data_IF_634698589872
#
_entry.id   IF_634698589872
#
_cell.length_a   1.000
_cell.length_b   1.000
_cell.length_c   1.000
_cell.angle_alpha   90.00
_cell.angle_beta   90.00
_cell.angle_gamma   90.00
#
_symmetry.space_group_name_H-M   'P 1'
#
loop_
_entity.id
_entity.type
_entity.pdbx_description
1 polymer ?
#
# COMPACT_ATOMS: atom_id res chain seq x y z
N UNK A 1 16.79 8.31 11.31
CA UNK A 1 15.56 7.20 11.66
C UNK A 1 15.42 7.17 13.03
N UNK A 2 14.32 7.99 13.73
CA UNK A 2 13.79 7.45 14.59
C UNK A 2 12.98 6.58 14.73
N UNK A 3 13.65 5.46 15.59
CA UNK A 3 12.40 4.58 15.64
C UNK A 3 11.55 4.50 17.37
N UNK A 4 10.30 5.45 16.36
CA UNK A 4 9.20 4.59 17.44
C UNK A 4 8.92 3.56 17.06
N UNK A 5 9.71 2.47 18.30
CA UNK A 5 9.24 1.17 18.60
C UNK A 5 7.55 1.11 18.97
N UNK A 6 6.59 1.57 18.23
CA UNK A 6 5.63 1.31 18.36
C UNK A 6 5.32 0.17 17.57
N UNK A 7 4.17 -0.86 17.91
CA UNK A 7 3.89 -1.70 17.26
C UNK A 7 2.82 -1.25 16.39
N UNK A 8 2.49 -1.60 14.96
CA UNK A 8 1.30 -1.31 14.28
C UNK A 8 -0.03 -1.64 14.73
N UNK A 9 -0.67 -0.28 15.11
CA UNK A 9 -2.25 -0.71 15.60
C UNK A 9 -2.68 -0.99 14.23
N UNK A 10 -3.63 -2.11 14.76
CA UNK A 10 -4.42 -2.87 14.07
C UNK A 10 -5.18 -2.01 13.00
N UNK A 11 -5.20 -0.96 12.40
CA UNK A 11 -5.78 -0.29 12.07
C UNK A 11 -4.95 0.11 10.46
N UNK A 12 -3.74 -0.05 11.00
CA UNK A 12 -2.60 0.31 10.01
C UNK A 12 -2.27 -1.32 9.02
N UNK A 13 -2.51 -1.96 9.15
CA UNK A 13 -2.42 -3.53 8.41
C UNK A 13 -3.80 -3.75 7.54
N UNK A 14 -4.04 -3.96 6.30
CA UNK A 14 -5.10 -4.61 5.90
C UNK A 14 -4.61 -5.56 5.41
N UNK A 15 -4.50 -7.06 5.93
CA UNK A 15 -4.73 -7.74 5.11
C UNK A 15 -5.99 -8.51 4.26
N UNK A 16 -5.25 -8.53 2.60
CA UNK A 16 -6.14 -8.73 2.06
C UNK A 16 -6.20 -10.54 1.62
N UNK A 17 -7.93 -10.89 1.75
CA UNK A 17 -8.03 -11.71 1.28
C UNK A 17 -9.38 -12.07 0.16
N UNK A 18 -9.87 -13.05 -0.08
CA UNK A 18 -11.12 -12.96 -1.41
C UNK A 18 -12.55 -12.36 -0.77
N UNK A 19 -12.82 -12.06 0.37
CA UNK A 19 -13.54 -11.45 0.55
C UNK A 19 -13.55 -9.98 1.03
N UNK A 20 -12.16 -9.28 1.18
CA UNK A 20 -11.83 -7.90 1.33
C UNK A 20 -12.22 -7.16 0.14
N UNK A 21 -13.68 -6.07 0.13
CA UNK A 21 -14.04 -5.48 -0.90
C UNK A 21 -13.29 -4.27 -0.63
N UNK A 22 -14.05 -3.00 -1.92
CA UNK A 22 -13.54 -2.10 -1.94
C UNK A 22 -13.45 -1.27 -1.07
N UNK A 23 -14.70 -1.54 -0.15
CA UNK A 23 -14.83 -0.47 0.45
C UNK A 23 -13.65 -0.68 1.98
N UNK A 24 -13.65 -1.60 2.04
CA UNK A 24 -12.63 -2.01 3.24
C UNK A 24 -11.08 -1.32 2.45
N UNK A 25 -10.84 -1.71 1.13
CA UNK A 25 -9.60 -1.07 0.63
C UNK A 25 -9.60 0.57 0.57
N UNK A 26 -10.72 0.91 0.38
CA UNK A 26 -10.80 2.52 -0.11
C UNK A 26 -10.71 2.95 1.57
N UNK A 27 -11.17 2.38 2.81
CA UNK A 27 -10.89 2.95 4.05
C UNK A 27 -9.56 3.00 4.24
N UNK A 28 -9.12 1.90 3.87
CA UNK A 28 -7.69 2.05 4.57
C UNK A 28 -6.54 2.84 3.32
N UNK A 29 -6.76 2.94 2.12
CA UNK A 29 -5.93 4.03 1.42
C UNK A 29 -6.09 5.01 1.97
N UNK A 30 -7.43 5.46 2.44
CA UNK A 30 -7.75 7.42 2.88
C UNK A 30 -6.69 7.50 4.21
N UNK A 31 -7.06 6.18 4.99
CA UNK A 31 -6.50 6.23 6.54
C UNK A 31 -4.80 6.65 6.51
N UNK A 32 -4.08 5.55 5.47
CA UNK A 32 -2.88 5.96 5.06
C UNK A 32 -2.31 7.37 4.73
N UNK A 33 -3.50 7.71 3.59
CA UNK A 33 -2.72 8.72 2.85
C UNK A 33 -3.02 10.26 3.90
N UNK A 34 -3.96 10.37 5.01
CA UNK A 34 -4.05 11.02 5.81
C UNK A 34 -3.47 10.72 7.08
N UNK A 35 -2.56 9.67 6.99
CA UNK A 35 -1.52 9.76 8.17
C UNK A 35 0.00 9.96 8.21
N UNK A 36 0.42 11.07 8.21
CA UNK A 36 1.95 11.23 8.25
C UNK A 36 2.56 11.05 8.54
N UNK A 37 2.65 10.23 10.00
CA UNK A 37 3.85 9.64 10.37
C UNK A 37 3.54 8.30 10.16
N UNK A 38 2.41 7.29 9.97
CA UNK A 38 2.80 6.30 10.36
C UNK A 38 2.84 5.11 8.98
N UNK A 39 3.30 4.09 8.76
CA UNK A 39 3.69 2.80 8.11
C UNK A 39 1.95 2.17 8.16
N UNK A 40 1.17 1.96 6.87
CA UNK A 40 0.24 1.62 6.81
C UNK A 40 0.94 0.17 5.78
N UNK A 41 0.23 -0.87 6.06
CA UNK A 41 0.78 -2.01 5.27
C UNK A 41 -0.76 -2.84 4.79
N UNK A 42 -0.65 -3.24 3.46
CA UNK A 42 -1.55 -3.80 2.80
C UNK A 42 -0.60 -4.95 1.73
N UNK A 43 -0.78 -6.17 2.57
CA UNK A 43 -0.40 -7.76 2.49
C UNK A 43 -1.56 -8.08 1.35
N UNK A 44 -0.53 -8.74 1.17
CA UNK A 44 -1.37 -10.36 0.09
C UNK A 44 -2.01 -9.43 -1.15
N UNK A 45 -1.94 -8.30 -1.79
CA UNK A 45 -2.81 -7.85 -2.58
C UNK A 45 -3.25 -8.32 -3.88
N UNK A 46 -2.43 -9.34 -4.25
CA UNK A 46 -2.93 -10.59 -5.51
C UNK A 46 -4.09 -11.42 -4.97
N UNK A 47 -4.67 -11.24 -3.95
CA UNK A 47 -5.93 -12.09 -3.10
C UNK A 47 -7.39 -10.96 -3.52
N UNK A 48 -6.55 -9.74 -4.02
CA UNK A 48 -8.06 -8.41 -4.37
C UNK A 48 -8.62 -9.38 -5.78
N UNK A 49 -9.87 -8.81 -6.15
CA UNK A 49 -10.49 -8.67 -7.87
C UNK A 49 -9.65 -7.68 -8.32
N UNK A 50 -9.42 -8.13 -9.65
CA UNK A 50 -8.94 -7.22 -10.63
C UNK A 50 -9.71 -5.65 -10.35
N UNK A 51 -11.06 -6.01 -10.51
CA UNK A 51 -11.85 -4.77 -10.21
C UNK A 51 -11.49 -3.84 -8.85
N UNK A 52 -11.15 -4.50 -7.82
CA UNK A 52 -10.54 -3.57 -6.72
C UNK A 52 -9.18 -3.30 -6.78
N UNK A 53 -8.34 -4.01 -7.32
CA UNK A 53 -7.08 -3.67 -7.57
C UNK A 53 -6.93 -2.41 -8.30
N UNK A 54 -7.62 -1.93 -9.45
CA UNK A 54 -7.95 -1.42 -10.85
C UNK A 54 -8.16 0.15 -9.51
N UNK A 55 -9.21 0.10 -8.75
CA UNK A 55 -10.19 0.79 -8.52
C UNK A 55 -9.03 1.61 -7.36
N UNK A 56 -8.24 0.32 -6.42
CA UNK A 56 -6.90 0.87 -6.02
C UNK A 56 -5.87 1.58 -6.44
N UNK A 57 -5.42 1.34 -7.33
CA UNK A 57 -4.80 2.03 -8.31
C UNK A 57 -5.03 3.51 -8.50
N UNK A 58 -6.42 3.81 -9.37
CA UNK A 58 -7.12 4.78 -10.02
C UNK A 58 -7.07 5.58 -8.43
N UNK A 59 -7.18 5.48 -7.57
CA UNK A 59 -7.20 6.34 -5.99
C UNK A 59 -5.59 6.45 -5.39
N UNK A 60 -4.65 5.63 -5.90
CA UNK A 60 -3.71 6.04 -5.30
C UNK A 60 -3.10 7.08 -6.34
N UNK A 61 -3.30 7.03 -8.05
CA UNK A 61 -2.82 7.66 -8.66
C UNK A 61 -3.63 9.32 -8.42
N UNK A 62 -4.99 9.15 -8.51
CA UNK A 62 -5.84 10.61 -7.92
C UNK A 62 -5.23 11.34 -6.38
N UNK A 63 -5.06 10.57 -5.70
CA UNK A 63 -4.10 11.41 -4.20
C UNK A 63 -3.09 11.71 -4.41
N UNK A 64 -1.84 11.23 -4.86
CA UNK A 64 -0.78 11.90 -5.35
C UNK A 64 -0.54 12.84 -6.22
N UNK A 65 -1.69 12.93 -7.39
CA UNK A 65 -1.64 13.81 -8.81
C UNK A 65 -2.36 14.95 -8.07
N UNK A 66 -3.48 14.96 -6.78
CA UNK A 66 -4.11 16.16 -6.48
C UNK A 66 -3.29 16.94 -5.14
N UNK A 67 -2.42 15.74 -4.27
CA UNK A 67 -2.03 16.59 -3.27
C UNK A 67 -0.41 16.13 -3.64
N UNK A 68 0.19 16.67 -4.87
CA UNK A 68 2.02 15.72 -4.46
C UNK A 68 3.06 15.88 -3.63
N UNK A 69 2.66 17.61 -3.07
CA UNK A 69 3.10 17.60 -1.64
C UNK A 69 2.85 16.45 -0.38
N UNK A 70 1.93 15.83 -0.54
CA UNK A 70 1.19 15.25 0.60
C UNK A 70 2.24 14.10 0.76
N UNK A 71 2.65 13.67 2.24
CA UNK A 71 3.85 12.61 2.23
C UNK A 71 2.89 11.40 3.05
N UNK A 72 2.76 10.41 2.56
CA UNK A 72 2.59 8.98 3.56
C UNK A 72 3.55 7.97 3.19
N UNK A 73 3.55 7.22 4.40
CA UNK A 73 4.26 6.06 3.98
C UNK A 73 2.58 4.27 3.71
N UNK A 74 2.68 4.13 2.54
CA UNK A 74 1.93 2.67 2.24
C UNK A 74 3.37 1.75 2.00
N UNK A 75 3.25 0.81 2.90
CA UNK A 75 3.87 -0.69 2.22
C UNK A 75 2.88 -1.41 1.74
N UNK A 76 3.57 -2.24 0.65
CA UNK A 76 2.66 -3.48 -0.12
C UNK A 76 3.36 -4.47 -0.06
N UNK A 77 3.26 -5.78 0.56
CA UNK A 77 3.49 -6.81 0.82
C UNK A 77 2.93 -8.16 0.05
N UNK A 78 3.82 -8.75 -1.06
CA UNK A 78 2.72 -9.53 -2.03
C UNK A 78 3.99 -10.30 -2.46
N UNK A 79 3.05 -11.75 -2.76
CA UNK A 79 4.38 -12.71 -3.52
C UNK A 79 4.07 -12.91 -4.76
N UNK A 80 3.70 -12.31 -5.26
CA UNK A 80 2.98 -11.42 -7.11
C UNK A 80 2.84 -10.22 -7.53
N UNK A 81 3.96 -9.46 -8.10
CA UNK A 81 4.72 -8.40 -8.65
C UNK A 81 4.32 -8.08 -9.77
N UNK A 82 3.14 -9.53 -10.23
CA UNK A 82 2.51 -9.25 -11.56
C UNK A 82 0.72 -8.28 -11.63
N UNK A 83 0.89 -8.38 -10.28
CA UNK A 83 -0.68 -7.88 -10.04
C UNK A 83 -0.82 -6.43 -10.41
N UNK A 84 -2.12 -6.65 -11.17
CA UNK A 84 -2.48 -5.13 -11.70
C UNK A 84 -2.28 -3.90 -10.70
N UNK A 85 -2.69 -3.58 -9.53
CA UNK A 85 -2.18 -2.68 -8.53
C UNK A 85 -0.53 -2.70 -8.73
N UNK A 86 0.14 -3.34 -8.35
CA UNK A 86 1.54 -3.46 -8.36
C UNK A 86 2.18 -3.03 -9.53
N UNK A 87 1.95 -3.52 -10.70
CA UNK A 87 2.05 -2.68 -11.62
C UNK A 87 1.47 -0.83 -11.75
N UNK A 88 0.84 -0.78 -11.58
CA UNK A 88 0.01 0.92 -11.58
C UNK A 88 1.36 1.36 -10.98
N UNK A 89 1.31 1.56 -9.12
CA UNK A 89 2.34 1.85 -8.13
C UNK A 89 3.82 1.92 -9.05
N UNK A 90 4.29 0.59 -9.63
CA UNK A 90 5.73 1.04 -9.94
C UNK A 90 5.71 1.66 -10.96
N UNK A 91 4.71 2.23 -11.83
CA UNK A 91 4.80 2.95 -13.22
C UNK A 91 4.42 4.73 -12.60
N UNK A 92 4.09 4.88 -11.31
CA UNK A 92 4.20 6.24 -11.11
C UNK A 92 5.66 6.88 -10.35
N UNK A 93 6.96 5.95 -10.28
CA UNK A 93 8.47 5.96 -9.98
C UNK A 93 8.47 6.71 -8.47
N UNK A 94 7.29 6.57 -7.70
CA UNK A 94 7.14 6.93 -6.35
C UNK A 94 7.38 6.10 -5.33
N UNK A 95 7.65 4.41 -5.99
CA UNK A 95 7.74 2.95 -5.11
C UNK A 95 9.12 2.87 -4.86
N UNK A 96 9.86 2.28 -4.09
CA UNK A 96 10.94 1.71 -4.11
C UNK A 96 10.50 0.11 -3.77
N UNK A 97 11.03 -0.56 -4.35
CA UNK A 97 10.87 -2.08 -3.99
C UNK A 97 11.89 -2.91 -3.57
N UNK A 98 12.18 -3.43 -2.10
CA UNK A 98 12.79 -4.02 -1.33
C UNK A 98 12.68 -5.65 -1.74
N UNK A 99 13.52 -6.42 -1.76
CA UNK A 99 13.30 -8.05 -2.00
C UNK A 99 14.11 -9.17 -0.20
N UNK A 100 13.83 -9.95 -0.43
CA UNK A 100 13.87 -10.40 1.05
C UNK A 100 15.44 -10.47 1.15
N UNK A 101 15.90 -11.12 0.03
CA UNK A 101 17.99 -11.01 -0.38
C UNK A 101 18.28 -9.58 0.20
N UNK A 102 17.83 -9.00 0.01
CA UNK A 102 17.88 -7.53 0.30
C UNK A 102 18.15 -6.90 1.95
N UNK A 103 16.87 -7.87 2.50
CA UNK A 103 16.41 -7.89 3.88
C UNK A 103 17.98 -8.25 4.95
N UNK A 104 17.94 -9.21 4.34
CA UNK A 104 19.05 -10.05 4.92
C UNK A 104 20.45 -9.33 5.36
N UNK A 105 20.45 -8.21 4.86
CA UNK A 105 22.21 -7.74 4.73
C UNK A 105 21.89 -6.30 5.15
N UNK A 106 20.77 -5.96 5.67
CA UNK A 106 21.10 -4.74 6.68
C UNK A 106 21.14 -4.88 8.27
#
# INVERSE_FOLDING_TARGET
FHHDNSEPAVNQILFCTTETNWIDVRAFIYRCFYSSSNLYQLIEPERLEFNVQDKCCQLIIKLVEYNPSHKFKLGVVTTDIQTHLINGILRMDIAKTVRDNELLNE
#
